data_IF_887328954363
#
_entry.id   IF_887328954363
#
_cell.length_a   1.000
_cell.length_b   1.000
_cell.length_c   1.000
_cell.angle_alpha   90.00
_cell.angle_beta   90.00
_cell.angle_gamma   90.00
#
_symmetry.space_group_name_H-M   'P 1'
#
loop_
_entity.id
_entity.type
_entity.pdbx_description
1 polymer ?
#
# COMPACT_ATOMS: atom_id res chain seq x y z
N UNK A 1 7.28 15.61 79.46
CA UNK A 1 6.34 15.97 78.03
C UNK A 1 7.37 15.93 76.78
N UNK A 2 7.22 14.92 75.83
CA UNK A 2 8.25 14.65 75.06
C UNK A 2 7.71 15.32 74.00
N UNK A 3 8.32 15.92 72.74
CA UNK A 3 7.75 16.52 71.76
C UNK A 3 8.12 15.40 70.44
N UNK A 4 6.93 15.13 69.93
CA UNK A 4 7.07 14.02 68.67
C UNK A 4 7.05 15.29 67.41
N UNK A 5 8.41 14.77 66.93
CA UNK A 5 8.47 15.23 65.75
C UNK A 5 8.29 14.49 64.66
N UNK A 6 7.20 15.23 63.54
CA UNK A 6 6.48 14.55 62.60
C UNK A 6 7.57 14.62 61.21
N UNK A 7 8.04 13.92 60.65
CA UNK A 7 9.04 13.32 59.73
C UNK A 7 8.47 13.32 58.67
N UNK A 8 7.96 14.21 57.74
CA UNK A 8 6.76 14.26 56.50
C UNK A 8 7.98 13.85 55.55
N UNK A 9 8.20 12.65 55.04
CA UNK A 9 8.97 12.30 53.97
C UNK A 9 8.13 12.49 52.31
N UNK A 10 8.66 13.38 51.80
CA UNK A 10 8.24 13.64 50.51
C UNK A 10 8.32 12.54 49.60
N UNK A 11 8.03 11.61 49.06
CA UNK A 11 7.62 11.58 47.42
C UNK A 11 8.03 11.61 46.38
N UNK A 12 9.00 11.62 46.17
CA UNK A 12 9.14 12.30 44.30
C UNK A 12 9.08 10.99 43.48
N UNK A 13 7.72 10.76 42.97
CA UNK A 13 7.35 10.17 42.29
C UNK A 13 7.94 10.45 41.11
N UNK A 14 9.36 10.00 40.48
CA UNK A 14 9.82 10.33 39.23
C UNK A 14 8.97 9.66 38.12
N UNK A 15 7.95 10.30 37.17
CA UNK A 15 7.09 9.71 36.09
C UNK A 15 8.47 9.77 35.29
N UNK A 16 9.38 8.85 34.86
CA UNK A 16 9.91 8.84 33.56
C UNK A 16 8.84 8.20 32.49
N UNK A 17 8.51 9.44 32.25
CA UNK A 17 7.52 9.21 30.37
C UNK A 17 8.28 8.57 29.84
N UNK A 18 8.03 7.46 29.60
CA UNK A 18 8.59 6.99 28.32
C UNK A 18 7.92 7.28 27.09
N UNK A 19 8.19 8.71 26.41
CA UNK A 19 8.16 9.18 25.54
C UNK A 19 8.22 8.12 24.07
N UNK A 20 7.28 7.50 23.55
CA UNK A 20 7.33 6.47 22.56
C UNK A 20 7.54 7.21 20.88
N UNK A 21 8.50 7.56 20.75
CA UNK A 21 8.15 8.28 19.38
C UNK A 21 7.70 7.57 18.56
N UNK A 22 6.66 7.60 18.11
CA UNK A 22 5.56 7.27 16.96
C UNK A 22 6.62 8.00 16.01
N UNK A 23 6.59 6.96 15.32
CA UNK A 23 7.29 7.15 13.89
C UNK A 23 6.56 7.76 12.83
N UNK A 24 6.69 9.15 12.93
CA UNK A 24 6.18 10.38 12.17
C UNK A 24 6.51 9.92 10.57
N UNK A 25 5.30 9.43 10.17
CA UNK A 25 5.31 9.19 8.51
C UNK A 25 5.38 10.64 7.89
N UNK A 26 6.52 11.12 7.67
CA UNK A 26 6.90 12.41 6.89
C UNK A 26 6.17 11.93 5.33
N UNK A 27 5.14 12.23 4.96
CA UNK A 27 4.79 12.45 3.40
C UNK A 27 5.28 13.44 3.03
N UNK A 28 5.88 13.72 2.63
CA UNK A 28 6.87 14.60 1.46
C UNK A 28 6.23 16.06 1.26
N UNK A 29 6.65 16.82 1.53
CA UNK A 29 6.04 18.00 1.68
C UNK A 29 5.61 18.83 0.42
N UNK A 30 5.91 18.59 -0.75
CA UNK A 30 6.18 18.68 -2.31
C UNK A 30 4.73 18.11 -2.86
N UNK A 31 3.79 18.37 -2.81
CA UNK A 31 3.02 18.29 -3.66
C UNK A 31 3.19 19.24 -4.90
N UNK A 32 3.27 18.77 -5.99
CA UNK A 32 3.06 17.22 -7.38
C UNK A 32 3.71 17.27 -7.86
N UNK A 33 3.76 16.25 -8.41
CA UNK A 33 2.95 16.21 -10.01
C UNK A 33 2.16 15.08 -9.84
N UNK A 34 1.47 14.79 -8.66
CA UNK A 34 0.47 13.72 -8.07
C UNK A 34 -1.11 14.38 -7.92
N UNK A 35 -1.10 15.36 -8.71
CA UNK A 35 -2.56 15.61 -8.49
C UNK A 35 -3.54 14.98 -8.73
N UNK A 36 -4.33 14.27 -7.56
CA UNK A 36 -5.24 12.98 -8.22
C UNK A 36 -5.29 11.88 -7.75
N UNK A 37 -4.00 11.65 -7.23
CA UNK A 37 -3.28 10.74 -6.63
C UNK A 37 -3.55 10.23 -5.53
N UNK A 38 -3.63 9.27 -4.53
CA UNK A 38 -3.16 8.94 -3.20
C UNK A 38 -1.82 8.33 -2.83
N UNK A 39 -1.63 8.18 -1.75
CA UNK A 39 0.06 8.17 -1.92
C UNK A 39 -0.64 6.55 -0.64
N UNK A 40 0.30 5.33 -0.92
CA UNK A 40 0.10 4.37 -0.20
C UNK A 40 1.48 4.06 -0.57
N UNK A 41 1.85 3.40 1.31
CA UNK A 41 2.79 2.58 1.24
C UNK A 41 2.91 0.70 1.27
N UNK A 42 3.72 1.04 -0.21
CA UNK A 42 3.76 -0.44 0.03
C UNK A 42 5.73 -1.19 0.39
N UNK A 43 5.33 -1.61 2.17
CA UNK A 43 6.23 -1.87 2.75
C UNK A 43 6.95 -0.24 3.02
N UNK A 44 7.79 -0.04 2.61
CA UNK A 44 8.91 1.30 3.19
C UNK A 44 8.46 2.19 2.13
N UNK A 45 8.16 1.90 0.73
CA UNK A 45 8.26 2.75 -0.75
C UNK A 45 7.11 3.13 -1.07
N UNK A 46 6.99 4.48 -1.05
CA UNK A 46 6.10 5.08 -1.80
C UNK A 46 5.05 4.82 -3.13
N UNK A 47 4.31 4.55 -3.63
CA UNK A 47 3.64 5.13 -4.79
C UNK A 47 2.11 5.23 -4.96
N UNK A 48 2.21 6.29 -5.51
CA UNK A 48 0.98 7.05 -5.85
C UNK A 48 0.49 6.56 -7.05
N UNK A 49 -0.96 6.41 -6.20
CA UNK A 49 -1.98 5.32 -7.39
C UNK A 49 -3.21 6.23 -7.57
N UNK A 50 -3.69 6.12 -8.38
CA UNK A 50 -5.14 6.54 -8.82
C UNK A 50 -6.01 5.14 -8.24
N UNK A 51 -7.44 5.37 -7.30
CA UNK A 51 -7.94 4.69 -6.91
C UNK A 51 -9.28 4.16 -7.50
N UNK A 52 -9.41 2.93 -8.08
CA UNK A 52 -10.82 2.34 -8.61
C UNK A 52 -11.14 1.48 -7.74
N UNK A 53 -12.98 2.06 -7.22
CA UNK A 53 -13.62 0.70 -6.82
C UNK A 53 -15.04 0.66 -7.07
N UNK A 54 -15.35 1.11 -8.22
CA UNK A 54 -16.76 1.12 -8.88
C UNK A 54 -16.66 0.10 -10.01
N UNK A 55 -17.45 -0.82 -10.52
CA UNK A 55 -17.09 -1.85 -11.86
C UNK A 55 -16.49 -1.22 -12.95
N UNK A 56 -16.96 0.39 -13.24
CA UNK A 56 -16.94 0.38 -14.88
C UNK A 56 -15.01 0.77 -15.13
N UNK A 57 -14.43 2.07 -13.44
CA UNK A 57 -13.29 2.08 -13.99
C UNK A 57 -12.47 0.59 -13.87
N UNK A 58 -12.67 -0.27 -12.59
CA UNK A 58 -12.15 -1.36 -12.18
C UNK A 58 -11.95 -2.21 -13.78
N UNK A 59 -13.12 -1.76 -14.73
CA UNK A 59 -12.78 -2.77 -15.93
C UNK A 59 -12.14 -1.98 -16.66
N UNK A 60 -11.65 -0.77 -17.08
CA UNK A 60 -11.28 -0.19 -17.68
C UNK A 60 -9.68 -0.18 -17.07
N UNK A 61 -9.26 0.32 -15.73
CA UNK A 61 -7.68 -0.04 -15.19
C UNK A 61 -7.05 0.83 -16.21
N UNK A 62 -6.14 0.50 -16.51
CA UNK A 62 -4.61 1.03 -17.27
C UNK A 62 -4.68 1.29 -18.92
N UNK A 63 -6.45 0.57 -19.45
CA UNK A 63 -6.51 0.40 -20.65
C UNK A 63 -5.89 1.36 -21.38
N UNK A 64 -5.35 1.83 -22.87
CA UNK A 64 -5.39 2.64 -23.65
C UNK A 64 -4.12 3.65 -23.35
N UNK A 65 -3.70 3.83 -22.14
CA UNK A 65 -2.33 4.07 -21.26
C UNK A 65 -1.47 4.24 -22.15
N UNK A 66 -0.65 5.17 -22.44
CA UNK A 66 0.94 4.86 -23.13
C UNK A 66 1.79 5.12 -22.43
N UNK A 67 1.61 5.64 -21.28
CA UNK A 67 2.92 5.89 -20.33
C UNK A 67 1.89 5.99 -18.64
N UNK A 68 2.73 5.83 -17.86
CA UNK A 68 2.66 5.97 -16.76
C UNK A 68 3.90 6.08 -15.94
N UNK A 69 4.26 7.30 -15.28
CA UNK A 69 5.30 7.92 -14.20
C UNK A 69 5.58 6.54 -13.51
N UNK A 70 7.23 6.96 -12.91
CA UNK A 70 8.30 5.78 -12.73
C UNK A 70 7.43 4.97 -11.45
N UNK A 71 6.84 6.18 -10.34
CA UNK A 71 6.21 5.95 -9.24
C UNK A 71 5.09 5.98 -9.03
N UNK A 72 4.07 6.19 -9.87
CA UNK A 72 3.09 5.91 -9.75
C UNK A 72 2.06 4.10 -10.15
N UNK A 73 0.83 4.16 -10.32
CA UNK A 73 0.41 2.90 -10.31
C UNK A 73 -1.14 3.30 -10.08
N UNK A 74 -2.07 2.13 -10.28
CA UNK A 74 -3.41 1.45 -9.61
C UNK A 74 -3.69 0.74 -8.50
N UNK A 75 -4.36 1.48 -8.07
CA UNK A 75 -5.34 0.61 -6.83
C UNK A 75 -6.51 0.35 -7.06
N UNK A 76 -6.80 -1.10 -6.98
CA UNK A 76 -8.15 -1.37 -7.44
C UNK A 76 -8.97 -2.01 -5.71
N UNK A 77 -9.99 -1.36 -5.65
CA UNK A 77 -10.62 -1.53 -4.46
C UNK A 77 -11.81 -2.34 -4.53
N UNK A 78 -12.33 -4.24 -4.11
CA UNK A 78 -13.34 -4.69 -4.28
C UNK A 78 -14.25 -4.58 -2.89
N UNK A 79 -15.43 -4.81 -3.04
CA UNK A 79 -16.33 -4.65 -2.21
C UNK A 79 -16.13 -5.90 -1.04
N UNK A 80 -15.64 -7.05 -1.18
CA UNK A 80 -15.75 -8.29 -0.69
C UNK A 80 -13.94 -8.93 -0.92
N UNK A 81 -13.65 -9.97 -0.36
CA UNK A 81 -12.67 -10.60 -0.45
C UNK A 81 -12.48 -11.76 -1.31
N UNK A 82 -12.27 -12.36 -2.78
CA UNK A 82 -12.53 -13.00 -3.59
C UNK A 82 -11.46 -13.42 -4.14
N UNK A 83 -11.09 -14.70 -5.29
CA UNK A 83 -10.24 -14.62 -6.00
C UNK A 83 -10.35 -13.32 -6.92
N UNK A 84 -9.36 -12.97 -7.79
CA UNK A 84 -9.23 -11.77 -8.64
C UNK A 84 -8.74 -12.69 -9.65
N UNK A 85 -8.87 -11.84 -10.62
CA UNK A 85 -8.70 -12.40 -12.31
C UNK A 85 -8.21 -11.06 -13.08
N UNK A 86 -7.34 -10.93 -13.59
CA UNK A 86 -6.79 -9.63 -14.68
C UNK A 86 -6.03 -10.13 -15.69
N UNK A 87 -6.36 -9.46 -17.11
CA UNK A 87 -6.20 -9.06 -18.46
C UNK A 87 -5.16 -8.50 -18.62
N UNK A 88 -4.63 -8.44 -19.57
CA UNK A 88 -4.00 -7.17 -20.43
C UNK A 88 -4.27 -6.75 -21.49
N UNK A 89 -5.76 -7.22 -22.03
CA UNK A 89 -6.15 -6.94 -22.75
C UNK A 89 -6.31 -5.28 -23.33
N UNK A 90 -5.75 -4.71 -24.12
CA UNK A 90 -5.97 -3.20 -24.37
C UNK A 90 -4.86 -1.77 -23.14
N UNK A 91 -4.20 -2.97 -22.66
CA UNK A 91 -3.14 -2.35 -22.10
C UNK A 91 -1.97 -2.71 -22.74
N UNK A 92 -1.63 -1.50 -22.92
CA UNK A 92 0.24 -1.32 -24.19
C UNK A 92 1.51 -1.52 -22.76
N UNK A 93 0.74 -0.72 -21.67
CA UNK A 93 1.86 -0.81 -20.47
C UNK A 93 2.22 -2.42 -19.69
N UNK A 94 4.06 -2.04 -19.87
CA UNK A 94 4.43 -3.72 -19.51
C UNK A 94 4.25 -3.38 -17.77
N UNK A 95 3.32 -3.94 -16.91
CA UNK A 95 3.34 -3.88 -15.91
C UNK A 95 3.33 -5.41 -14.94
N UNK A 96 3.65 -4.96 -13.34
CA UNK A 96 3.64 -5.88 -12.36
C UNK A 96 2.05 -5.35 -11.56
N UNK A 97 1.54 -6.85 -11.36
CA UNK A 97 0.05 -6.63 -10.15
C UNK A 97 0.42 -7.70 -9.17
N UNK A 98 0.31 -6.66 -8.16
CA UNK A 98 0.40 -7.56 -7.08
C UNK A 98 -1.62 -7.67 -6.34
N UNK A 99 -1.50 -8.90 -5.78
CA UNK A 99 -2.95 -8.90 -5.13
C UNK A 99 -2.51 -8.78 -3.69
N UNK A 100 -3.64 -8.61 -3.00
CA UNK A 100 -3.15 -8.01 -1.65
C UNK A 100 -4.38 -8.64 -0.85
N UNK A 101 -4.44 -9.08 0.49
CA UNK A 101 -5.41 -9.55 1.38
C UNK A 101 -6.22 -8.73 1.69
N UNK A 102 -7.15 -9.44 2.84
CA UNK A 102 -7.89 -8.00 3.85
C UNK A 102 -7.52 -7.84 4.62
N UNK A 103 -6.08 -8.09 5.13
CA UNK A 103 -5.31 -7.62 6.53
C UNK A 103 -3.97 -7.09 6.28
N UNK A 104 -4.21 -6.56 4.24
CA UNK A 104 -3.32 -5.94 3.80
C UNK A 104 -1.74 -6.39 3.58
N UNK A 105 -1.85 -7.83 3.19
CA UNK A 105 -0.68 -8.60 2.88
C UNK A 105 -0.24 -8.70 1.64
N UNK A 106 0.48 -8.69 1.08
CA UNK A 106 0.92 -8.94 -1.01
C UNK A 106 1.06 -10.40 -0.35
N UNK A 107 -0.14 -11.30 -1.15
CA UNK A 107 -0.11 -12.39 -1.46
C UNK A 107 0.62 -13.22 -2.57
N UNK A 108 0.96 -12.58 -3.67
CA UNK A 108 1.43 -12.74 -4.93
C UNK A 108 1.87 -11.62 -5.83
N UNK A 109 2.61 -11.33 -6.43
CA UNK A 109 3.28 -10.48 -7.54
C UNK A 109 3.69 -11.21 -8.87
N UNK A 110 2.39 -10.58 -9.70
CA UNK A 110 2.98 -11.18 -11.28
C UNK A 110 3.33 -10.34 -12.06
N UNK A 111 4.53 -10.53 -12.90
CA UNK A 111 4.90 -9.67 -14.03
C UNK A 111 3.91 -9.90 -15.49
N UNK A 112 3.35 -9.36 -15.63
CA UNK A 112 1.94 -8.65 -16.86
C UNK A 112 2.36 -8.75 -17.97
N UNK A 113 1.91 -9.11 -19.28
CA UNK A 113 2.76 -8.90 -20.45
C UNK A 113 1.85 -8.02 -21.08
N UNK A 114 2.57 -6.76 -22.13
CA UNK A 114 1.39 -5.68 -22.98
C UNK A 114 0.53 -6.74 -23.86
N UNK A 115 -0.72 -6.54 -23.75
CA UNK A 115 -1.78 -6.82 -24.84
C UNK A 115 -1.87 -8.11 -24.50
N UNK A 116 -1.81 -9.18 -23.63
CA UNK A 116 -1.37 -10.67 -23.50
C UNK A 116 -3.28 -10.61 -22.97
N UNK A 117 -3.74 -11.53 -24.16
CA UNK A 117 -5.10 -11.85 -24.24
C UNK A 117 -5.24 -13.20 -23.19
N UNK A 118 -4.39 -13.86 -23.66
CA UNK A 118 -4.00 -15.00 -23.40
C UNK A 118 -4.71 -15.80 -21.73
N UNK A 119 -3.48 -15.63 -21.16
CA UNK A 119 -3.31 -16.02 -19.52
C UNK A 119 -4.28 -15.37 -18.73
N UNK A 120 -4.85 -15.70 -17.52
CA UNK A 120 -5.57 -14.87 -16.62
C UNK A 120 -3.90 -14.64 -15.95
N UNK A 121 -4.10 -13.55 -14.97
CA UNK A 121 -3.10 -13.05 -13.94
C UNK A 121 -4.04 -12.94 -12.69
N UNK A 122 -3.99 -14.07 -11.55
CA UNK A 122 -4.66 -14.81 -10.84
C UNK A 122 -4.09 -14.47 -9.26
N UNK A 123 -5.01 -13.77 -8.64
CA UNK A 123 -4.93 -14.00 -7.14
C UNK A 123 -4.50 -15.48 -6.28
N UNK A 124 -3.41 -16.01 -5.50
CA UNK A 124 -3.28 -17.24 -4.70
C UNK A 124 -4.57 -17.48 -3.93
N UNK A 125 -4.90 -16.14 -3.22
CA UNK A 125 -6.03 -16.42 -2.25
C UNK A 125 -6.98 -15.35 -2.69
N UNK A 126 -7.96 -15.61 -1.60
CA UNK A 126 -9.08 -14.57 -1.24
C UNK A 126 -8.46 -13.25 -1.16
N UNK A 127 -8.10 -11.86 -2.50
CA UNK A 127 -8.04 -10.44 -2.39
C UNK A 127 -8.87 -9.89 -2.06
N UNK A 128 -8.58 -8.75 -1.66
CA UNK A 128 -9.39 -7.66 -1.35
C UNK A 128 -8.74 -6.37 -2.15
N UNK A 129 -8.06 -5.87 -2.63
CA UNK A 129 -6.99 -5.45 -3.43
C UNK A 129 -6.09 -5.83 -4.26
N UNK A 130 -6.07 -4.93 -5.72
CA UNK A 130 -5.05 -5.64 -6.45
C UNK A 130 -4.01 -4.04 -6.53
N UNK A 131 -2.93 -4.03 -6.77
CA UNK A 131 -2.30 -2.71 -7.33
C UNK A 131 -1.51 -3.04 -8.66
N UNK A 132 -1.77 -2.27 -9.51
CA UNK A 132 -0.63 -2.38 -11.18
C UNK A 132 -0.01 -1.47 -11.04
N UNK A 133 1.55 -2.13 -10.86
CA UNK A 133 2.66 -0.86 -11.18
C UNK A 133 3.90 -0.87 -12.51
N UNK A 134 4.21 -0.21 -12.95
CA UNK A 134 5.79 -0.34 -13.80
C UNK A 134 6.28 -1.47 -13.84
N UNK A 135 6.07 -2.04 -14.71
CA UNK A 135 6.91 -4.00 -14.26
C UNK A 135 8.46 -3.74 -13.70
N UNK A 136 8.72 -4.04 -12.80
CA UNK A 136 9.83 -4.35 -12.51
C UNK A 136 9.95 -3.13 -10.37
N UNK A 137 8.83 -2.63 -10.84
CA UNK A 137 8.85 -1.91 -9.61
C UNK A 137 8.80 -2.39 -8.03
N UNK A 138 8.07 -3.20 -8.00
CA UNK A 138 8.16 -4.48 -6.78
C UNK A 138 9.31 -4.70 -6.36
N UNK A 139 9.88 -4.88 -8.01
CA UNK A 139 11.31 -5.45 -7.07
C UNK A 139 12.43 -5.37 -7.38
N UNK A 140 12.62 -3.84 -7.88
CA UNK A 140 13.45 -2.51 -7.42
C UNK A 140 13.18 -2.10 -6.02
N UNK A 141 11.96 -2.14 -5.52
CA UNK A 141 11.93 -1.93 -3.83
C UNK A 141 12.19 -3.17 -2.94
N UNK A 142 12.62 -3.86 -3.45
CA UNK A 142 12.57 -5.41 -2.64
C UNK A 142 11.25 -5.99 -1.85
N UNK A 143 10.28 -5.21 -2.76
CA UNK A 143 9.02 -5.86 -2.04
C UNK A 143 8.72 -7.48 -2.55
N UNK A 144 7.99 -8.10 -1.99
CA UNK A 144 7.87 -9.42 -2.50
C UNK A 144 6.23 -9.72 -1.04
N UNK A 145 5.50 -11.06 -1.85
CA UNK A 145 4.42 -11.59 -0.94
C UNK A 145 4.82 -11.95 0.04
N UNK A 146 4.28 -11.15 1.06
CA UNK A 146 4.28 -11.32 2.77
C UNK A 146 4.38 -9.89 3.26
N UNK A 147 4.59 -8.81 2.73
CA UNK A 147 5.08 -7.61 3.05
C UNK A 147 3.79 -7.02 3.18
N UNK A 148 3.77 -6.00 3.79
CA UNK A 148 2.13 -5.49 4.31
C UNK A 148 2.26 -4.12 3.07
N UNK A 149 1.02 -3.60 3.11
CA UNK A 149 0.54 -1.75 2.69
C UNK A 149 0.09 -0.88 3.72
N UNK A 150 0.17 0.06 3.23
CA UNK A 150 -0.86 0.97 4.22
C UNK A 150 -1.74 2.26 3.04
N UNK A 151 -2.48 2.05 3.94
CA UNK A 151 -3.37 3.02 2.46
C UNK A 151 -4.12 4.09 3.30
#
# INVERSE_FOLDING_TARGET
MPRYAIYLIAVVCCLVGCRQKQPSFRVPAQAPPYAGLTAILVKTDTLWVEIVSDPASRAQGLMYRRELPKDEGMLFVFEYPQLLSFWMRNTYLPLDIAFVSPDRRIENILPMKPLDEGPRYESRGPALYAIEANQGWFARHGIKAGDSIQL
#
